data_IF_871916296027
#
_entry.id   IF_871916296027
#
_cell.length_a   1.000
_cell.length_b   1.000
_cell.length_c   1.000
_cell.angle_alpha   90.00
_cell.angle_beta   90.00
_cell.angle_gamma   90.00
#
_symmetry.space_group_name_H-M   'P 1'
#
loop_
_entity.id
_entity.type
_entity.pdbx_description
1 polymer ?
#
# COMPACT_ATOMS: atom_id res chain seq x y z
N UNK A 1 -26.77 4.46 4.82
CA UNK A 1 -27.15 4.98 3.41
C UNK A 1 -26.78 4.99 2.15
N UNK A 2 -28.04 3.90 1.49
CA UNK A 2 -28.24 3.75 0.16
C UNK A 2 -27.61 4.32 -0.51
N UNK A 3 -26.41 4.10 -1.51
CA UNK A 3 -25.85 4.56 -2.18
C UNK A 3 -26.38 4.34 -3.64
N UNK A 4 -26.86 5.21 -4.46
CA UNK A 4 -27.59 4.89 -5.59
C UNK A 4 -26.22 4.84 -6.42
N UNK A 5 -26.59 3.19 -7.25
CA UNK A 5 -25.44 2.92 -8.51
C UNK A 5 -25.63 3.39 -9.49
N UNK A 6 -24.61 4.46 -9.79
CA UNK A 6 -25.03 4.85 -11.73
C UNK A 6 -24.97 3.49 -13.08
N UNK A 7 -25.36 4.35 -13.85
CA UNK A 7 -25.60 2.57 -14.89
C UNK A 7 -24.56 2.30 -15.24
N UNK A 8 -23.93 1.14 -15.20
CA UNK A 8 -22.73 0.66 -15.75
C UNK A 8 -22.47 0.94 -16.91
N UNK A 9 -21.62 1.40 -17.91
CA UNK A 9 -21.09 0.82 -18.60
C UNK A 9 -19.66 0.02 -18.71
N UNK A 10 -19.10 -0.12 -19.97
CA UNK A 10 -17.88 -1.03 -19.87
C UNK A 10 -16.79 -0.35 -19.15
N UNK A 11 -17.44 1.54 -19.32
CA UNK A 11 -15.85 2.42 -19.67
C UNK A 11 -15.56 2.55 -17.76
N UNK A 12 -16.41 1.93 -17.02
CA UNK A 12 -16.58 2.31 -15.22
C UNK A 12 -15.93 0.46 -14.82
N UNK A 13 -15.79 -0.40 -15.91
CA UNK A 13 -14.70 -1.20 -15.71
C UNK A 13 -13.06 -1.26 -16.20
N UNK A 14 -13.00 -0.05 -16.52
CA UNK A 14 -11.80 0.21 -17.27
C UNK A 14 -10.45 0.60 -16.51
N UNK A 15 -9.51 0.68 -15.92
CA UNK A 15 -9.00 1.45 -15.22
C UNK A 15 -7.88 2.28 -16.05
N UNK A 16 -8.09 2.51 -17.49
CA UNK A 16 -7.53 3.29 -18.28
C UNK A 16 -8.73 4.53 -18.64
N UNK A 17 -9.73 4.52 -17.98
CA UNK A 17 -10.35 5.68 -17.81
C UNK A 17 -10.85 6.37 -16.94
N UNK A 18 -10.95 7.42 -16.63
CA UNK A 18 -11.27 8.20 -15.92
C UNK A 18 -12.23 7.76 -14.82
N UNK A 19 -13.44 7.60 -15.61
CA UNK A 19 -14.95 6.63 -15.21
C UNK A 19 -14.90 5.42 -14.39
N UNK A 20 -13.99 4.99 -14.95
CA UNK A 20 -13.69 3.60 -14.05
C UNK A 20 -12.48 3.33 -12.87
N UNK A 21 -11.73 4.06 -13.10
CA UNK A 21 -10.42 3.84 -12.15
C UNK A 21 -10.27 4.46 -10.94
N UNK A 22 -9.53 4.06 -9.99
CA UNK A 22 -9.67 4.33 -8.88
C UNK A 22 -9.29 5.67 -8.40
N UNK A 23 -10.33 6.34 -7.43
CA UNK A 23 -9.53 7.91 -7.34
C UNK A 23 -8.43 7.83 -6.72
N UNK A 24 -7.89 7.19 -6.26
CA UNK A 24 -6.39 7.51 -5.31
C UNK A 24 -5.40 7.21 -6.02
N UNK A 25 -5.32 6.08 -6.75
CA UNK A 25 -4.17 5.82 -7.75
C UNK A 25 -4.37 6.06 -9.53
N UNK A 26 -5.28 6.77 -9.52
CA UNK A 26 -5.97 6.75 -11.27
C UNK A 26 -5.40 5.75 -11.87
N UNK A 27 -5.76 4.71 -11.47
CA UNK A 27 -5.72 3.20 -12.16
C UNK A 27 -4.49 2.71 -12.54
N UNK A 28 -3.53 3.10 -10.95
CA UNK A 28 -2.61 2.25 -11.68
C UNK A 28 -2.45 1.42 -10.33
N UNK A 29 -2.56 0.66 -9.62
CA UNK A 29 -3.02 -0.32 -8.43
C UNK A 29 -1.97 0.28 -7.55
N UNK A 30 -0.93 1.14 -7.75
CA UNK A 30 -0.10 0.95 -6.40
C UNK A 30 -0.39 2.72 -6.22
N UNK A 31 0.56 2.88 -5.05
CA UNK A 31 0.66 4.10 -4.34
C UNK A 31 2.10 3.90 -4.27
N UNK A 32 2.86 5.58 -4.08
CA UNK A 32 4.38 5.43 -4.06
C UNK A 32 3.97 5.45 -1.62
N UNK A 33 4.72 4.59 -1.60
CA UNK A 33 4.36 4.46 -0.19
C UNK A 33 5.86 4.49 0.01
N UNK A 34 6.18 4.95 1.68
CA UNK A 34 7.58 4.19 2.28
C UNK A 34 7.45 2.88 3.10
N UNK A 35 8.24 2.03 2.72
CA UNK A 35 8.35 0.19 3.03
C UNK A 35 8.97 0.62 4.26
N UNK A 36 7.84 0.19 5.19
CA UNK A 36 8.42 0.03 6.98
C UNK A 36 9.16 -0.47 6.74
N UNK A 37 9.45 -1.84 6.28
CA UNK A 37 10.82 -2.59 6.46
C UNK A 37 11.75 -2.63 5.74
N UNK A 38 12.24 -1.19 5.40
CA UNK A 38 13.76 -0.96 4.87
C UNK A 38 13.74 0.46 5.85
N UNK A 39 12.51 0.75 6.67
CA UNK A 39 12.66 2.30 7.53
C UNK A 39 13.31 1.02 8.72
N UNK A 40 12.30 0.01 9.12
CA UNK A 40 13.23 -0.48 10.40
C UNK A 40 14.05 -1.83 10.25
N UNK A 41 15.18 -1.58 9.67
CA UNK A 41 16.22 -2.27 9.33
C UNK A 41 16.28 -3.63 10.50
N UNK A 42 16.46 -3.43 11.95
CA UNK A 42 16.49 -4.27 12.64
C UNK A 42 15.44 -4.42 14.03
N UNK A 43 14.12 -5.09 13.18
CA UNK A 43 13.18 -5.18 14.15
C UNK A 43 13.42 -5.52 15.68
N UNK A 44 14.58 -6.45 15.49
CA UNK A 44 15.02 -7.80 16.72
C UNK A 44 15.58 -6.04 17.76
N UNK A 45 15.90 -5.16 17.34
CA UNK A 45 16.92 -4.13 18.29
C UNK A 45 15.20 -3.34 18.88
N UNK A 46 16.29 -2.68 19.66
CA UNK A 46 15.31 -1.84 20.60
C UNK A 46 15.48 0.29 20.14
N UNK A 47 14.82 1.23 19.84
CA UNK A 47 14.68 2.32 19.71
C UNK A 47 16.02 2.63 20.37
N UNK A 48 16.55 2.59 21.51
CA UNK A 48 18.43 3.11 21.81
C UNK A 48 19.21 2.05 21.29
N UNK A 49 19.38 0.70 20.17
CA UNK A 49 20.08 -0.15 20.03
C UNK A 49 20.13 0.45 18.57
N UNK A 50 19.31 0.64 17.98
CA UNK A 50 19.19 1.62 16.64
C UNK A 50 17.60 0.66 15.27
N UNK A 51 17.06 -0.11 15.73
CA UNK A 51 16.03 -0.42 15.22
C UNK A 51 15.56 0.33 14.01
N UNK A 52 15.85 2.07 14.07
CA UNK A 52 15.14 2.79 12.97
C UNK A 52 16.35 3.17 11.97
N UNK A 53 16.55 2.95 11.03
CA UNK A 53 17.85 3.42 10.26
C UNK A 53 17.34 4.59 9.82
N UNK A 54 16.85 5.20 9.51
CA UNK A 54 16.51 6.50 9.08
C UNK A 54 16.73 7.34 10.27
N UNK A 55 16.93 7.04 11.55
CA UNK A 55 17.04 7.69 12.65
C UNK A 55 18.66 7.90 12.55
N UNK A 56 18.93 9.22 13.47
CA UNK A 56 20.37 9.24 13.56
C UNK A 56 20.77 8.49 14.93
N UNK A 57 22.02 8.14 14.83
CA UNK A 57 22.55 6.95 15.83
C UNK A 57 22.11 7.36 17.41
N UNK A 58 21.52 7.10 18.31
CA UNK A 58 21.22 7.42 19.41
C UNK A 58 22.31 7.65 20.33
N UNK A 59 23.21 6.11 20.08
CA UNK A 59 24.61 6.04 20.78
C UNK A 59 25.38 7.36 20.47
N UNK A 60 25.53 7.59 19.58
CA UNK A 60 26.55 8.20 19.31
C UNK A 60 26.41 10.04 19.05
N UNK A 61 24.99 10.33 19.14
CA UNK A 61 24.26 11.74 19.18
C UNK A 61 23.45 12.24 20.54
N UNK A 62 24.06 12.49 21.23
CA UNK A 62 23.55 12.53 23.04
C UNK A 62 22.43 13.91 23.16
N UNK A 63 22.25 14.49 21.76
CA UNK A 63 20.98 15.08 21.29
C UNK A 63 19.57 14.76 20.96
N UNK A 64 19.65 13.67 20.13
CA UNK A 64 18.87 13.07 20.14
C UNK A 64 18.49 11.98 20.53
N UNK A 65 19.24 11.56 21.41
CA UNK A 65 19.18 10.65 22.78
C UNK A 65 18.01 11.10 23.35
N UNK A 66 18.62 12.96 23.95
CA UNK A 66 17.98 13.40 24.71
C UNK A 66 15.90 13.74 24.41
N UNK A 67 15.84 13.70 22.90
CA UNK A 67 14.90 13.83 22.48
C UNK A 67 14.25 12.55 22.91
N UNK A 68 14.74 11.59 22.32
CA UNK A 68 14.03 10.11 22.43
C UNK A 68 13.96 9.67 23.55
N UNK A 69 14.30 10.06 25.26
CA UNK A 69 14.51 9.74 26.17
C UNK A 69 12.99 10.65 26.57
N UNK A 70 12.43 12.18 26.22
CA UNK A 70 11.54 12.94 26.60
C UNK A 70 10.31 12.49 25.89
N UNK A 71 10.70 11.78 24.72
CA UNK A 71 9.73 11.18 23.46
C UNK A 71 8.92 9.85 24.44
N UNK A 72 9.86 8.90 24.72
CA UNK A 72 9.62 8.25 25.88
C UNK A 72 8.80 8.80 27.10
N UNK A 73 9.03 9.10 27.51
CA UNK A 73 8.50 9.58 28.69
C UNK A 73 7.47 10.47 28.92
N UNK A 74 6.77 11.15 27.33
CA UNK A 74 5.71 11.88 27.51
C UNK A 74 4.83 10.73 26.44
N UNK A 75 5.33 9.62 25.80
CA UNK A 75 4.27 8.86 25.36
C UNK A 75 4.04 7.60 26.06
N UNK A 76 4.97 6.95 27.36
CA UNK A 76 5.13 5.74 28.02
C UNK A 76 5.59 4.57 27.11
N UNK A 77 6.65 4.95 26.14
CA UNK A 77 7.39 4.13 25.29
C UNK A 77 8.38 3.40 25.70
N UNK A 78 8.56 2.20 25.75
CA UNK A 78 9.42 1.76 26.32
C UNK A 78 10.62 1.51 25.00
N UNK A 79 11.82 2.20 25.80
CA UNK A 79 13.22 2.66 24.74
C UNK A 79 13.97 1.01 24.78
N UNK A 80 14.20 0.07 25.62
CA UNK A 80 14.81 -0.96 25.47
C UNK A 80 14.42 -1.96 25.33
N UNK A 81 13.33 -2.22 24.87
CA UNK A 81 12.62 -3.54 24.15
C UNK A 81 13.03 -3.10 22.60
N UNK A 82 12.78 -4.70 21.99
CA UNK A 82 12.59 -4.97 20.62
C UNK A 82 11.55 -4.43 20.07
N UNK A 83 11.68 -3.84 18.73
CA UNK A 83 10.70 -2.94 18.27
C UNK A 83 9.63 -4.18 18.18
N UNK A 84 9.88 -5.33 17.81
CA UNK A 84 8.44 -5.95 17.30
C UNK A 84 7.91 -6.41 18.69
N UNK A 85 8.36 -6.06 19.96
CA UNK A 85 7.89 -5.74 21.12
C UNK A 85 6.79 -4.71 21.31
N UNK A 86 7.06 -3.65 20.82
CA UNK A 86 6.05 -2.27 20.90
C UNK A 86 5.07 -2.84 20.12
N UNK A 87 4.24 -2.28 21.39
CA UNK A 87 2.65 -2.21 20.77
C UNK A 87 2.25 -1.38 20.06
N UNK A 88 1.22 -2.29 19.40
CA UNK A 88 0.86 -1.06 17.75
C UNK A 88 0.75 -0.03 18.37
N UNK A 89 0.44 1.09 19.20
CA UNK A 89 0.41 2.52 19.57
C UNK A 89 1.26 3.16 19.65
N UNK A 90 2.40 2.23 20.04
CA UNK A 90 3.69 3.15 20.11
C UNK A 90 4.34 2.85 18.86
N UNK A 91 4.28 1.65 17.85
CA UNK A 91 5.12 2.16 16.28
C UNK A 91 4.20 3.27 16.03
N UNK A 92 3.06 3.19 15.44
CA UNK A 92 2.29 4.29 15.39
C UNK A 92 2.42 5.75 15.73
N UNK A 93 3.23 5.86 16.97
CA UNK A 93 3.11 7.13 17.25
C UNK A 93 4.71 7.38 16.50
N UNK A 94 5.49 6.10 16.75
CA UNK A 94 6.82 6.82 16.10
C UNK A 94 7.19 6.75 14.26
N UNK A 95 5.99 5.57 13.97
CA UNK A 95 5.89 6.23 12.66
C UNK A 95 5.51 6.87 12.03
N UNK A 96 4.20 7.85 12.65
CA UNK A 96 3.67 8.78 11.95
C UNK A 96 2.98 10.26 12.87
N UNK A 97 4.43 9.94 13.87
CA UNK A 97 3.93 11.38 15.53
C UNK A 97 2.87 11.37 15.87
N UNK A 98 2.77 12.91 16.44
CA UNK A 98 1.99 13.02 17.23
C UNK A 98 1.82 14.94 17.24
N UNK A 99 0.65 15.32 17.54
CA UNK A 99 -0.03 16.85 18.14
C UNK A 99 0.59 16.94 18.70
N UNK A 100 0.94 16.40 19.94
CA UNK A 100 1.15 16.63 21.54
C UNK A 100 3.04 17.22 21.36
N UNK A 101 2.89 18.61 22.31
CA UNK A 101 4.92 19.09 22.20
C UNK A 101 5.18 18.19 23.51
N UNK A 102 6.09 17.89 23.48
CA UNK A 102 7.39 17.44 23.72
C UNK A 102 8.64 18.41 24.50
N UNK A 103 8.62 18.59 25.38
CA UNK A 103 9.61 19.28 26.23
C UNK A 103 10.90 18.51 26.31
N UNK A 104 11.72 18.89 25.71
CA UNK A 104 13.13 18.37 25.46
C UNK A 104 14.31 19.31 26.11
N UNK A 105 14.94 19.20 27.26
CA UNK A 105 16.32 19.56 27.42
C UNK A 105 17.43 18.36 26.88
N UNK A 106 18.21 19.87 25.68
CA UNK A 106 19.54 18.78 25.28
C UNK A 106 20.45 19.05 26.02
N UNK A 107 21.44 18.58 26.00
CA UNK A 107 22.69 18.73 26.35
C UNK A 107 23.36 19.80 25.99
N UNK A 108 23.78 20.51 27.05
CA UNK A 108 24.58 22.03 27.14
C UNK A 108 23.33 22.70 26.92
N UNK A 109 22.16 22.96 27.30
CA UNK A 109 20.87 23.74 27.58
C UNK A 109 20.66 23.77 29.33
N UNK A 110 20.36 24.98 29.56
CA UNK A 110 19.35 25.14 30.77
C UNK A 110 17.94 24.98 30.86
N UNK A 111 18.11 25.52 29.58
CA UNK A 111 16.41 25.78 29.33
C UNK A 111 15.59 24.61 28.58
N UNK A 112 14.25 23.79 28.82
CA UNK A 112 13.71 23.03 27.84
C UNK A 112 13.41 23.66 26.72
N UNK A 113 14.00 23.07 25.58
CA UNK A 113 12.97 23.17 24.21
C UNK A 113 11.32 22.34 23.73
N UNK A 114 10.13 23.31 23.44
CA UNK A 114 9.38 22.16 23.23
C UNK A 114 9.13 22.35 21.49
N UNK A 115 9.36 20.80 21.42
CA UNK A 115 9.13 20.62 19.98
C UNK A 115 8.15 19.49 19.72
N UNK A 116 7.58 19.46 18.61
CA UNK A 116 6.59 18.61 18.23
C UNK A 116 6.98 17.59 17.17
N UNK A 117 7.15 15.94 17.65
CA UNK A 117 7.63 14.74 16.46
C UNK A 117 5.97 14.74 15.45
N UNK A 118 6.52 15.08 14.45
CA UNK A 118 5.45 15.36 12.95
C UNK A 118 5.47 13.69 12.62
N UNK A 119 6.21 12.51 13.66
CA UNK A 119 6.28 11.14 12.69
C UNK A 119 7.82 11.23 11.74
N UNK A 120 7.66 9.65 11.59
CA UNK A 120 9.32 9.37 10.58
C UNK A 120 8.32 9.35 9.37
N UNK A 121 7.55 9.28 8.92
CA UNK A 121 7.09 8.97 7.66
C UNK A 121 7.00 10.35 6.74
N UNK A 122 5.93 10.97 7.68
CA UNK A 122 6.32 12.61 7.33
C UNK A 122 7.37 13.51 6.88
N UNK A 123 8.23 12.95 8.03
CA UNK A 123 9.46 13.85 7.86
C UNK A 123 10.39 13.08 6.77
N UNK A 124 10.29 11.93 6.14
CA UNK A 124 10.67 11.56 4.75
C UNK A 124 10.08 11.95 3.46
N UNK A 125 8.86 11.84 3.21
CA UNK A 125 8.05 12.35 2.74
C UNK A 125 8.55 13.97 2.45
N UNK A 126 8.50 14.34 3.57
CA UNK A 126 8.75 16.63 3.39
C UNK A 126 10.42 16.36 2.91
N UNK A 127 11.68 15.20 3.43
CA UNK A 127 12.64 15.61 2.84
C UNK A 127 12.94 14.97 1.57
N UNK A 128 12.30 14.33 0.87
CA UNK A 128 12.17 13.77 -0.38
C UNK A 128 11.49 14.94 -1.40
N UNK A 129 10.73 15.48 -0.47
CA UNK A 129 10.21 16.86 -1.40
C UNK A 129 11.39 18.07 -1.68
N UNK A 130 11.86 18.20 -0.65
CA UNK A 130 12.70 19.31 -0.35
C UNK A 130 14.09 19.45 -1.27
N UNK A 131 14.51 18.40 -0.83
CA UNK A 131 15.79 18.19 -1.98
C UNK A 131 15.79 16.90 -2.59
N UNK A 132 16.64 16.96 -3.75
CA UNK A 132 17.11 16.31 -5.20
C UNK A 132 17.98 15.13 -4.37
N UNK A 133 19.03 15.58 -3.63
CA UNK A 133 19.88 13.87 -2.87
C UNK A 133 19.82 13.18 -2.05
N UNK A 134 18.29 14.04 -1.21
CA UNK A 134 17.69 12.71 -0.59
C UNK A 134 16.44 12.81 -1.10
N UNK A 135 16.08 12.59 -2.63
CA UNK A 135 14.89 12.11 -3.25
C UNK A 135 15.92 10.97 -3.93
N UNK A 136 16.92 10.91 -4.30
CA UNK A 136 17.77 9.80 -4.70
C UNK A 136 18.12 9.12 -3.70
N UNK A 137 18.54 9.43 -2.62
CA UNK A 137 18.90 8.39 -1.47
C UNK A 137 17.96 7.67 -1.00
N UNK A 138 16.39 8.18 -1.07
CA UNK A 138 14.90 7.67 -0.25
C UNK A 138 14.36 7.26 -1.43
N UNK A 139 15.13 7.20 -2.39
CA UNK A 139 14.29 6.05 -3.82
C UNK A 139 13.75 4.64 -3.43
N UNK A 140 15.03 4.13 -2.75
CA UNK A 140 14.71 2.40 -2.43
C UNK A 140 13.72 2.13 -1.00
N UNK A 141 13.78 3.03 -0.57
CA UNK A 141 12.68 3.20 0.82
C UNK A 141 11.50 3.58 0.87
N UNK A 142 11.25 4.47 -0.77
CA UNK A 142 9.66 4.62 -1.01
C UNK A 142 9.01 3.66 -2.17
N UNK A 143 9.08 2.47 -1.73
CA UNK A 143 8.37 1.44 -2.58
C UNK A 143 6.84 1.83 -3.35
N UNK A 144 7.03 0.73 -4.07
CA UNK A 144 5.49 0.49 -4.57
C UNK A 144 4.74 -0.20 -3.75
N UNK A 145 3.60 0.39 -3.24
CA UNK A 145 2.67 -0.38 -2.22
C UNK A 145 1.47 -0.82 -3.42
N UNK A 146 0.49 -1.77 -3.12
CA UNK A 146 -0.90 -1.96 -3.27
C UNK A 146 -1.46 -0.70 -2.52
N UNK A 147 -2.31 0.16 -3.28
CA UNK A 147 -3.25 1.18 -3.20
C UNK A 147 -3.83 0.89 -1.75
N UNK A 148 -4.15 1.81 -1.13
CA UNK A 148 -4.58 2.08 0.07
C UNK A 148 -6.12 1.71 0.14
N UNK A 149 -6.78 2.32 -1.13
CA UNK A 149 -8.25 2.26 -1.72
C UNK A 149 -8.41 1.14 -2.23
N UNK A 150 -8.21 0.86 -3.44
CA UNK A 150 -8.90 -0.37 -4.01
C UNK A 150 -7.77 -1.30 -3.65
N UNK A 151 -6.35 -1.57 -3.00
CA UNK A 151 -5.89 -2.95 -2.48
C UNK A 151 -5.14 -3.69 -3.60
N UNK A 152 -5.18 -2.31 -4.71
CA UNK A 152 -4.50 -3.06 -6.21
C UNK A 152 -5.38 -3.48 -7.14
N UNK A 153 -6.78 -3.18 -7.02
CA UNK A 153 -7.85 -3.28 -7.62
C UNK A 153 -7.85 -2.50 -9.18
N UNK A 154 -7.43 -1.66 -9.20
CA UNK A 154 -7.23 -0.50 -10.24
C UNK A 154 -8.51 0.40 -10.31
N UNK A 155 -9.83 -0.13 -9.99
CA UNK A 155 -10.89 0.08 -10.17
C UNK A 155 -11.35 0.88 -9.24
N UNK A 156 -12.52 1.77 -9.65
CA UNK A 156 -13.54 1.86 -8.34
C UNK A 156 -14.54 0.98 -7.66
N UNK A 157 -14.93 1.28 -6.49
CA UNK A 157 -15.37 0.39 -5.58
C UNK A 157 -16.94 -0.47 -6.23
N UNK A 158 -17.56 0.75 -6.82
CA UNK A 158 -19.00 0.38 -7.35
C UNK A 158 -18.92 -0.78 -8.23
N UNK A 159 -17.52 -0.50 -9.54
CA UNK A 159 -17.06 -1.75 -10.55
C UNK A 159 -16.49 -2.94 -10.08
N UNK A 160 -15.92 -2.95 -9.33
CA UNK A 160 -15.13 -3.90 -8.66
C UNK A 160 -15.89 -4.56 -7.96
N UNK A 161 -17.22 -4.03 -7.15
CA UNK A 161 -18.72 -4.53 -6.41
C UNK A 161 -19.23 -5.79 -7.30
N UNK A 162 -18.95 -5.31 -8.63
CA UNK A 162 -20.55 -6.26 -9.48
C UNK A 162 -19.57 -7.68 -9.80
N UNK A 163 -20.54 -8.40 -9.95
CA UNK A 163 -20.29 -10.20 -10.25
C UNK A 163 -20.73 -10.69 -11.28
N UNK A 164 -20.21 -11.90 -11.69
CA UNK A 164 -20.98 -12.64 -12.57
C UNK A 164 -20.18 -14.01 -11.95
N UNK A 165 -21.11 -14.76 -11.99
CA UNK A 165 -21.14 -16.31 -11.35
C UNK A 165 -20.95 -16.32 -9.93
N UNK A 166 -20.97 -15.25 -9.55
CA UNK A 166 -20.66 -14.85 -7.91
C UNK A 166 -19.13 -14.25 -7.87
N UNK A 167 -18.38 -14.06 -8.68
CA UNK A 167 -16.97 -13.27 -8.66
C UNK A 167 -16.86 -12.12 -9.50
N UNK A 168 -15.94 -11.38 -9.02
CA UNK A 168 -15.73 -10.23 -9.43
C UNK A 168 -14.62 -9.94 -10.23
N UNK A 169 -14.68 -9.11 -10.60
CA UNK A 169 -13.38 -8.79 -12.31
C UNK A 169 -11.76 -8.98 -11.50
N UNK A 170 -11.98 -8.18 -10.25
CA UNK A 170 -11.11 -7.97 -9.61
C UNK A 170 -10.11 -9.58 -9.28
N UNK A 171 -10.87 -10.16 -8.39
CA UNK A 171 -10.91 -11.49 -8.31
C UNK A 171 -10.64 -12.28 -9.16
N UNK A 172 -11.55 -12.34 -10.72
CA UNK A 172 -11.06 -13.20 -11.59
C UNK A 172 -9.77 -12.91 -12.29
N UNK A 173 -9.15 -11.48 -12.62
CA UNK A 173 -8.14 -11.22 -12.64
C UNK A 173 -7.11 -11.70 -12.01
N UNK A 174 -6.98 -11.98 -10.87
CA UNK A 174 -5.73 -12.73 -10.01
C UNK A 174 -5.54 -13.89 -9.89
N UNK A 175 -6.96 -14.61 -10.83
CA UNK A 175 -6.78 -16.42 -10.81
C UNK A 175 -5.67 -16.15 -11.58
N UNK A 176 -5.24 -17.58 -11.64
CA UNK A 176 -3.92 -18.35 -12.98
C UNK A 176 -4.87 -18.40 -13.93
N UNK A 177 -4.89 -18.22 -15.35
CA UNK A 177 -5.35 -18.41 -16.54
C UNK A 177 -6.06 -19.20 -16.87
N UNK A 178 -5.57 -20.88 -15.93
CA UNK A 178 -6.36 -21.96 -15.77
C UNK A 178 -7.34 -21.83 -15.40
N UNK A 179 -7.79 -21.50 -14.12
CA UNK A 179 -8.55 -21.37 -13.35
C UNK A 179 -9.50 -20.11 -13.56
N UNK A 180 -8.78 -18.91 -14.39
CA UNK A 180 -10.32 -18.10 -14.96
C UNK A 180 -10.82 -19.21 -16.05
N UNK A 181 -10.12 -19.97 -16.96
CA UNK A 181 -10.67 -20.16 -18.12
C UNK A 181 -11.95 -21.48 -17.51
N UNK A 182 -11.56 -22.45 -16.53
CA UNK A 182 -12.44 -23.40 -15.86
C UNK A 182 -13.82 -22.61 -15.17
N UNK A 183 -13.95 -21.42 -14.60
CA UNK A 183 -14.69 -20.41 -14.47
C UNK A 183 -15.54 -20.13 -15.64
N UNK A 184 -14.58 -19.62 -16.52
CA UNK A 184 -15.80 -19.16 -17.91
C UNK A 184 -16.57 -20.34 -18.36
N UNK A 185 -15.84 -21.38 -18.65
CA UNK A 185 -16.64 -22.21 -18.85
C UNK A 185 -18.01 -22.87 -17.99
N UNK A 186 -17.14 -23.18 -17.41
CA UNK A 186 -18.22 -24.05 -15.91
C UNK A 186 -19.43 -22.48 -15.93
N UNK A 187 -20.08 -21.12 -15.95
CA UNK A 187 -20.47 -20.24 -16.13
C UNK A 187 -21.73 -20.25 -16.71
N UNK A 188 -22.91 -20.76 -16.00
CA UNK A 188 -24.52 -20.39 -16.58
C UNK A 188 -24.99 -19.58 -16.64
N UNK A 189 -25.31 -19.20 -17.69
CA UNK A 189 -26.26 -18.25 -18.35
C UNK A 189 -27.89 -18.31 -18.37
N UNK A 190 -28.54 -17.78 -18.32
CA UNK A 190 -30.00 -18.01 -18.51
C UNK A 190 -29.72 -17.29 -20.60
N UNK A 191 -31.16 -17.70 -20.73
CA UNK A 191 -31.47 -17.39 -22.22
C UNK A 191 -31.17 -16.05 -22.55
N UNK A 192 -31.73 -15.10 -21.84
CA UNK A 192 -31.11 -13.62 -22.26
C UNK A 192 -29.76 -13.46 -22.34
N UNK A 193 -29.00 -13.81 -20.99
CA UNK A 193 -27.83 -13.71 -21.05
C UNK A 193 -27.05 -13.93 -21.94
N UNK A 194 -27.59 -15.17 -22.39
CA UNK A 194 -26.46 -16.05 -23.48
C UNK A 194 -26.54 -15.23 -24.79
N UNK A 195 -27.67 -14.70 -24.45
CA UNK A 195 -27.78 -14.00 -26.14
C UNK A 195 -26.81 -12.67 -26.16
N UNK A 196 -26.99 -12.07 -25.28
CA UNK A 196 -26.52 -10.82 -25.19
C UNK A 196 -25.12 -11.24 -24.83
N UNK A 197 -24.17 -12.27 -23.97
CA UNK A 197 -22.77 -12.21 -23.81
C UNK A 197 -21.88 -13.27 -24.34
N UNK A 198 -23.31 -14.14 -24.72
CA UNK A 198 -22.74 -15.77 -25.35
C UNK A 198 -21.87 -15.60 -26.63
N UNK A 199 -21.37 -15.13 -27.83
CA UNK A 199 -20.33 -14.45 -28.41
C UNK A 199 -18.90 -13.48 -27.58
N UNK A 200 -19.66 -12.79 -26.71
CA UNK A 200 -18.18 -12.70 -26.27
C UNK A 200 -17.55 -13.46 -25.24
N UNK A 201 -18.37 -14.44 -24.26
CA UNK A 201 -17.69 -15.26 -23.82
C UNK A 201 -17.30 -16.81 -24.50
N UNK A 202 -17.36 -16.55 -25.64
CA UNK A 202 -17.17 -17.68 -26.57
C UNK A 202 -15.70 -17.10 -27.17
N UNK A 203 -15.20 -15.37 -27.61
CA UNK A 203 -14.28 -15.17 -27.67
C UNK A 203 -13.52 -14.98 -26.89
N UNK A 204 -13.58 -14.54 -25.16
CA UNK A 204 -13.40 -14.34 -24.13
C UNK A 204 -12.35 -15.83 -23.88
N UNK A 205 -13.10 -17.00 -23.77
CA UNK A 205 -12.91 -18.44 -23.75
C UNK A 205 -11.55 -18.94 -24.86
N UNK A 206 -11.93 -18.54 -25.89
CA UNK A 206 -11.10 -18.68 -27.06
C UNK A 206 -9.42 -18.26 -27.00
N UNK A 207 -9.43 -17.13 -26.62
CA UNK A 207 -8.22 -16.31 -26.18
C UNK A 207 -7.15 -16.95 -24.85
N UNK A 208 -8.50 -17.13 -24.05
CA UNK A 208 -7.68 -17.57 -23.03
C UNK A 208 -6.75 -18.75 -23.06
N UNK A 209 -7.91 -20.01 -23.86
CA UNK A 209 -7.39 -21.20 -24.25
C UNK A 209 -6.03 -20.93 -25.19
N UNK A 210 -6.03 -20.03 -26.53
CA UNK A 210 -4.48 -19.95 -27.05
C UNK A 210 -3.56 -19.34 -25.87
N UNK A 211 -3.65 -18.86 -25.34
CA UNK A 211 -2.75 -18.03 -24.06
C UNK A 211 -2.34 -19.26 -23.18
N UNK A 212 -2.90 -20.44 -22.90
CA UNK A 212 -2.46 -21.56 -22.27
C UNK A 212 -1.82 -22.82 -23.15
N UNK A 213 -2.80 -22.55 -23.74
CA UNK A 213 -2.10 -23.37 -25.31
C UNK A 213 -0.30 -23.33 -25.60
N UNK A 214 -0.09 -21.86 -25.70
CA UNK A 214 1.25 -21.55 -25.69
C UNK A 214 2.16 -21.47 -24.14
N UNK A 215 1.36 -22.11 -23.51
CA UNK A 215 2.29 -22.39 -21.98
C UNK A 215 2.00 -21.65 -21.02
N UNK A 216 1.48 -20.40 -20.88
CA UNK A 216 0.99 -19.11 -20.16
C UNK A 216 0.09 -19.38 -19.02
N UNK A 217 0.00 -20.48 -18.60
CA UNK A 217 -1.81 -21.32 -18.32
C UNK A 217 -1.35 -20.46 -16.23
N UNK A 218 0.03 -20.43 -16.12
CA UNK A 218 0.43 -20.23 -14.69
C UNK A 218 0.21 -18.21 -14.14
N UNK A 219 0.33 -17.74 -15.39
CA UNK A 219 0.15 -16.39 -15.17
C UNK A 219 -1.26 -15.93 -14.83
N UNK A 220 -1.45 -15.13 -14.32
CA UNK A 220 -2.51 -13.86 -14.08
C UNK A 220 -3.08 -12.95 -14.53
N UNK A 221 -4.34 -12.16 -15.08
CA UNK A 221 -4.85 -11.39 -15.75
C UNK A 221 -3.99 -9.88 -15.69
N UNK A 222 -3.91 -9.94 -14.02
CA UNK A 222 -3.62 -8.87 -13.32
C UNK A 222 -2.06 -8.38 -13.42
N UNK A 223 -1.39 -9.45 -14.21
CA UNK A 223 0.08 -9.42 -14.12
C UNK A 223 0.97 -7.98 -15.12
N UNK A 224 1.61 -7.36 -14.64
CA UNK A 224 1.83 -5.93 -14.97
C UNK A 224 3.13 -6.19 -16.07
N UNK A 225 3.01 -5.94 -17.12
CA UNK A 225 4.05 -5.92 -18.26
C UNK A 225 5.77 -5.84 -17.61
N UNK A 226 5.80 -4.94 -17.16
CA UNK A 226 7.09 -5.34 -16.92
C UNK A 226 7.97 -6.39 -16.14
N UNK A 227 7.09 -6.84 -15.77
CA UNK A 227 7.79 -8.40 -15.21
C UNK A 227 7.17 -9.48 -16.23
N UNK A 228 7.13 -9.68 -17.41
CA UNK A 228 6.45 -10.59 -18.39
C UNK A 228 8.13 -10.80 -18.86
#
# INVERSE_FOLDING_TARGET
MSRTFEELSPQNFSFNSPLGWCPACEGLGTERGTNQAVLIASPEASLLAGAVSAWPDPRKNDAFRAFLEAFAREFDIPLDVPWYQLDSRHQRLVLYGSERWIEVTLPGSSAPAKLQYKGLYPAIEEAARVSYSYRLQLQDLIGEKPCSVCGGDRVRDDAAAVRLGGMTLPQTSRLPLNEVLEFLEQLKLNKEQQKIAGDLLHEATHRLRFLIDVGLHYLTLDRGMPTL
#
